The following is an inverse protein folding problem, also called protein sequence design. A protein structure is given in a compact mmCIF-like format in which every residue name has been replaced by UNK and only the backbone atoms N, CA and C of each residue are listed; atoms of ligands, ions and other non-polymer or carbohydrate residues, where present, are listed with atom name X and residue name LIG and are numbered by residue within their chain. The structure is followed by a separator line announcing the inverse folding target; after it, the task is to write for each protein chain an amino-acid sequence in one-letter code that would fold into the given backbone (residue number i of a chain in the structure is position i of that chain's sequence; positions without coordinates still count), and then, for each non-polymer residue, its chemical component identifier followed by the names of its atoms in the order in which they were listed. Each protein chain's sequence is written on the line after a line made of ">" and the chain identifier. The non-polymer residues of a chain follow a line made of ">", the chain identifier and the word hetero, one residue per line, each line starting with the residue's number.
data_IF_341821602237
#
_entry.id   IF_341821602237
#
_cell.length_a   1.000
_cell.length_b   1.000
_cell.length_c   1.000
_cell.angle_alpha   90.00
_cell.angle_beta   90.00
_cell.angle_gamma   90.00
#
_symmetry.space_group_name_H-M   'P 1'
#
loop_
_entity.id
_entity.type
_entity.pdbx_description
1 polymer ?
#
# COMPACT_ATOMS: atom_id res chain seq x y z
N UNK A 1 -7.66 -11.38 -22.87
CA UNK A 1 -6.70 -12.05 -22.68
C UNK A 1 -5.94 -11.36 -21.49
N UNK A 2 -5.13 -10.27 -21.56
CA UNK A 2 -4.40 -9.95 -20.25
C UNK A 2 -5.26 -9.53 -18.99
N UNK A 3 -6.19 -9.35 -18.61
CA UNK A 3 -6.57 -9.64 -17.56
C UNK A 3 -6.69 -11.04 -16.62
N UNK A 4 -6.87 -11.98 -17.84
CA UNK A 4 -6.47 -13.41 -16.75
C UNK A 4 -5.21 -13.95 -16.63
N UNK A 5 -4.31 -13.01 -17.72
CA UNK A 5 -2.74 -13.44 -17.70
C UNK A 5 -2.15 -12.97 -16.45
N UNK A 6 -2.64 -11.71 -15.76
CA UNK A 6 -2.71 -10.81 -15.23
C UNK A 6 -2.42 -11.78 -13.21
N UNK A 7 -3.48 -12.51 -13.54
CA UNK A 7 -3.37 -13.30 -12.56
C UNK A 7 -2.74 -14.58 -12.65
N UNK A 8 -2.81 -15.31 -13.97
CA UNK A 8 -2.04 -16.63 -13.79
C UNK A 8 -0.92 -16.85 -13.42
N UNK A 9 -0.15 -15.94 -13.92
CA UNK A 9 1.43 -15.81 -13.91
C UNK A 9 1.71 -15.77 -12.80
N UNK A 10 1.77 -14.94 -11.42
CA UNK A 10 1.93 -15.17 -10.55
C UNK A 10 1.28 -15.94 -9.49
N UNK A 11 0.12 -16.24 -10.23
CA UNK A 11 -0.01 -17.59 -9.33
C UNK A 11 0.70 -19.43 -9.74
N UNK A 12 0.48 -19.50 -10.99
CA UNK A 12 1.53 -20.45 -11.45
C UNK A 12 2.98 -20.06 -10.58
N UNK A 13 3.81 -19.33 -11.13
CA UNK A 13 4.86 -19.13 -10.59
C UNK A 13 4.81 -19.06 -9.25
N UNK A 14 4.26 -19.03 -8.00
CA UNK A 14 4.39 -18.74 -6.94
C UNK A 14 4.07 -19.88 -6.36
N UNK A 15 2.86 -20.96 -7.09
CA UNK A 15 2.85 -22.29 -6.78
C UNK A 15 4.48 -23.01 -7.43
N UNK A 16 4.90 -23.22 -8.21
CA UNK A 16 6.12 -23.68 -8.58
C UNK A 16 7.03 -23.42 -7.28
N UNK A 17 7.28 -22.17 -6.92
CA UNK A 17 8.36 -21.38 -6.24
C UNK A 17 8.37 -21.87 -4.97
N UNK A 18 7.21 -22.07 -4.51
CA UNK A 18 7.39 -22.80 -3.54
C UNK A 18 7.63 -24.16 -3.33
N UNK A 19 7.82 -24.93 -4.05
CA UNK A 19 7.94 -26.29 -4.50
C UNK A 19 9.75 -26.26 -4.63
N UNK A 20 10.47 -25.35 -5.08
CA UNK A 20 11.77 -24.92 -4.73
C UNK A 20 12.57 -24.62 -3.60
N UNK A 21 13.75 -24.44 -3.80
CA UNK A 21 14.72 -24.10 -2.35
C UNK A 21 15.33 -22.82 -3.04
N UNK A 22 14.64 -21.72 -2.44
CA UNK A 22 14.45 -19.82 -2.76
C UNK A 22 15.93 -19.63 -2.10
N UNK A 23 16.62 -20.15 -1.11
CA UNK A 23 17.96 -20.00 -1.37
C UNK A 23 18.73 -20.14 -1.95
N UNK A 24 18.38 -20.86 -3.47
CA UNK A 24 19.42 -20.92 -4.28
C UNK A 24 18.93 -19.42 -5.50
N UNK A 25 20.47 -18.99 -5.26
CA UNK A 25 19.52 -17.51 -5.99
C UNK A 25 19.47 -17.81 -7.64
N UNK A 26 19.25 -18.87 -8.43
CA UNK A 26 18.26 -19.36 -9.29
C UNK A 26 17.26 -18.97 -9.08
N UNK A 27 16.90 -19.70 -7.94
CA UNK A 27 15.06 -19.70 -7.98
C UNK A 27 14.72 -17.98 -7.53
N UNK A 28 15.88 -17.39 -6.66
CA UNK A 28 15.48 -16.12 -5.95
C UNK A 28 15.05 -15.27 -7.38
N UNK A 29 15.90 -15.25 -8.54
CA UNK A 29 16.09 -14.39 -9.76
C UNK A 29 14.57 -14.93 -10.73
N UNK A 30 14.61 -16.02 -10.56
CA UNK A 30 13.61 -16.80 -11.06
C UNK A 30 11.91 -16.03 -10.58
N UNK A 31 12.08 -16.09 -9.23
CA UNK A 31 10.72 -15.01 -8.81
C UNK A 31 11.37 -13.65 -9.15
N UNK A 32 11.87 -12.92 -9.03
CA UNK A 32 12.40 -11.54 -9.88
C UNK A 32 11.71 -11.19 -11.13
N UNK A 33 12.20 -12.60 -12.01
CA UNK A 33 11.65 -12.38 -13.62
C UNK A 33 10.23 -12.98 -13.69
N UNK A 34 9.50 -13.82 -12.84
CA UNK A 34 7.76 -13.78 -12.74
C UNK A 34 7.54 -12.37 -12.52
N UNK A 35 7.81 -11.91 -11.94
CA UNK A 35 7.69 -10.65 -11.08
C UNK A 35 7.66 -9.22 -11.84
N UNK A 36 8.73 -9.24 -12.71
CA UNK A 36 8.46 -8.30 -13.72
C UNK A 36 8.05 -8.72 -15.36
N UNK A 37 7.92 -9.71 -15.54
CA UNK A 37 6.57 -10.75 -16.40
C UNK A 37 5.02 -10.58 -16.27
N UNK A 38 4.89 -10.37 -14.98
CA UNK A 38 4.12 -9.68 -14.21
C UNK A 38 3.20 -8.07 -14.00
N UNK A 39 4.68 -7.53 -13.88
CA UNK A 39 4.14 -6.04 -14.22
C UNK A 39 4.44 -5.91 -15.63
N UNK A 40 5.22 -6.43 -16.67
CA UNK A 40 4.47 -5.64 -17.80
C UNK A 40 3.34 -6.51 -18.28
N UNK A 41 2.39 -7.34 -17.79
CA UNK A 41 1.59 -7.60 -18.17
C UNK A 41 0.24 -7.10 -17.58
N UNK A 42 0.36 -6.33 -16.40
CA UNK A 42 -0.42 -5.29 -15.57
C UNK A 42 -0.37 -3.58 -16.63
N UNK A 43 1.51 -3.39 -16.82
CA UNK A 43 1.33 -2.42 -17.83
C UNK A 43 0.71 -2.13 -18.90
N UNK A 44 0.51 -3.08 -19.63
CA UNK A 44 0.17 -3.43 -20.89
C UNK A 44 -1.82 -3.40 -20.75
N UNK A 45 -2.40 -4.27 -19.16
CA UNK A 45 -3.69 -4.10 -19.26
C UNK A 45 -3.88 -2.57 -18.95
N UNK A 46 -3.56 -2.19 -17.80
CA UNK A 46 -3.26 -0.40 -17.68
C UNK A 46 -3.69 0.26 -19.03
N UNK A 47 -2.56 0.16 -19.48
CA UNK A 47 -2.69 0.95 -21.08
C UNK A 47 -3.99 0.34 -21.63
N UNK A 48 -4.25 -0.20 -21.93
CA UNK A 48 -5.91 -0.91 -22.33
C UNK A 48 -6.55 -0.85 -21.93
N UNK A 49 -6.71 -0.34 -20.13
CA UNK A 49 -8.04 0.19 -19.79
C UNK A 49 -7.76 1.70 -20.01
N UNK A 50 -7.09 2.49 -19.63
CA UNK A 50 -7.16 3.87 -20.13
C UNK A 50 -7.30 4.43 -21.58
N UNK A 51 -7.09 3.15 -22.17
CA UNK A 51 -7.57 3.93 -23.69
C UNK A 51 -9.15 3.54 -24.20
N UNK A 52 -9.51 2.20 -23.90
CA UNK A 52 -10.38 1.65 -24.40
C UNK A 52 -11.49 1.53 -23.06
N UNK A 53 -11.21 1.62 -22.05
CA UNK A 53 -12.10 2.11 -20.86
C UNK A 53 -11.80 0.51 -20.10
N UNK A 54 -12.91 0.68 -18.70
CA UNK A 54 -12.98 -0.78 -18.01
C UNK A 54 -12.99 -2.06 -18.58
N UNK A 55 -12.31 -3.22 -18.43
CA UNK A 55 -12.69 -4.26 -18.67
C UNK A 55 -12.84 -5.49 -17.90
N UNK A 56 -13.31 -6.16 -18.26
CA UNK A 56 -14.84 -7.19 -17.62
C UNK A 56 -14.54 -8.00 -17.79
N UNK A 57 -14.43 -9.55 -17.04
CA UNK A 57 -14.77 -10.76 -17.69
C UNK A 57 -15.53 -11.67 -16.12
N UNK A 58 -16.46 -12.63 -16.91
CA UNK A 58 -17.33 -13.19 -15.93
C UNK A 58 -16.62 -14.35 -16.49
N UNK A 59 -16.38 -15.37 -14.86
CA UNK A 59 -15.02 -16.40 -15.11
C UNK A 59 -16.03 -17.59 -15.25
N UNK A 60 -15.63 -18.70 -15.36
CA UNK A 60 -16.32 -19.83 -15.99
C UNK A 60 -17.24 -19.89 -16.95
N UNK A 61 -17.88 -19.01 -17.78
CA UNK A 61 -18.83 -19.23 -19.21
C UNK A 61 -20.38 -18.55 -18.50
N UNK A 62 -20.30 -19.22 -17.06
CA UNK A 62 -21.41 -18.96 -16.12
C UNK A 62 -22.23 -17.52 -16.57
N UNK A 63 -23.61 -17.32 -16.72
CA UNK A 63 -24.25 -15.95 -17.10
C UNK A 63 -23.85 -14.86 -15.75
N UNK A 64 -24.02 -13.50 -16.30
CA UNK A 64 -23.58 -12.52 -15.28
C UNK A 64 -24.62 -12.56 -14.31
N UNK A 65 -24.46 -11.85 -13.01
CA UNK A 65 -25.09 -11.92 -11.58
C UNK A 65 -24.53 -13.50 -10.85
N UNK A 66 -24.10 -14.61 -11.76
CA UNK A 66 -24.25 -15.95 -11.03
C UNK A 66 -22.21 -16.07 -10.84
N UNK A 67 -21.47 -16.02 -12.24
CA UNK A 67 -20.46 -16.17 -11.92
C UNK A 67 -19.10 -15.11 -11.58
N UNK A 68 -18.32 -15.37 -10.77
CA UNK A 68 -17.26 -14.13 -10.25
C UNK A 68 -16.61 -12.90 -11.14
N UNK A 69 -17.00 -12.12 -11.04
CA UNK A 69 -16.64 -10.70 -12.13
C UNK A 69 -14.85 -10.47 -11.49
N UNK A 70 -14.31 -10.52 -13.09
CA UNK A 70 -12.71 -10.23 -12.75
C UNK A 70 -12.95 -8.67 -13.20
N UNK A 71 -12.78 -7.80 -12.68
CA UNK A 71 -12.92 -6.21 -13.43
C UNK A 71 -11.63 -5.44 -12.78
N UNK A 72 -11.04 -5.01 -14.19
CA UNK A 72 -9.65 -4.18 -14.04
C UNK A 72 -10.56 -2.76 -14.99
N UNK A 73 -9.74 -1.56 -13.62
CA UNK A 73 -9.81 -0.34 -14.12
C UNK A 73 -8.92 0.58 -13.43
N UNK A 74 -8.98 1.89 -13.91
CA UNK A 74 -7.74 2.49 -13.41
C UNK A 74 -7.16 2.36 -12.20
N UNK A 75 -8.25 2.84 -11.14
CA UNK A 75 -7.73 2.74 -9.91
C UNK A 75 -7.05 1.22 -9.76
N UNK A 76 -7.49 -0.02 -9.70
CA UNK A 76 -7.21 -1.21 -9.98
C UNK A 76 -5.62 -1.92 -10.36
N UNK A 77 -5.48 -1.12 -11.67
CA UNK A 77 -4.52 -0.85 -12.45
C UNK A 77 -2.98 0.24 -11.55
N UNK A 78 -3.55 1.12 -11.15
CA UNK A 78 -2.52 1.60 -10.38
C UNK A 78 -1.84 0.99 -8.92
N UNK A 79 -3.04 0.57 -8.36
CA UNK A 79 -2.38 0.00 -6.95
C UNK A 79 -1.53 -1.78 -7.07
N UNK A 80 -2.21 -2.11 -8.61
CA UNK A 80 -1.44 -3.33 -8.55
C UNK A 80 0.06 -3.00 -9.15
N UNK A 81 0.44 -1.69 -10.09
CA UNK A 81 1.49 -1.52 -10.54
C UNK A 81 2.41 -1.33 -9.32
N UNK A 82 1.67 -0.09 -8.41
CA UNK A 82 2.82 0.42 -7.40
C UNK A 82 3.59 -0.83 -6.21
N UNK A 83 2.42 -1.39 -6.28
CA UNK A 83 2.67 -2.70 -5.07
C UNK A 83 3.52 -3.61 -5.58
N UNK A 84 3.51 -3.76 -7.46
CA UNK A 84 4.32 -5.32 -7.49
C UNK A 84 6.07 -4.42 -7.96
N UNK A 85 5.88 -2.56 -8.10
CA UNK A 85 7.26 -2.20 -7.96
C UNK A 85 8.35 -2.38 -6.78
N UNK A 86 7.50 -2.29 -5.57
CA UNK A 86 8.03 -2.53 -4.56
C UNK A 86 8.26 -3.91 -3.93
N UNK A 87 7.64 -5.17 -4.60
CA UNK A 87 7.72 -6.38 -4.19
C UNK A 87 8.64 -6.76 -5.05
N UNK A 88 8.90 -6.33 -6.59
CA UNK A 88 10.38 -6.75 -7.14
C UNK A 88 11.57 -5.87 -6.36
N UNK A 89 11.47 -4.35 -5.86
CA UNK A 89 12.72 -4.31 -5.55
C UNK A 89 12.91 -4.87 -4.51
N UNK A 90 11.89 -5.24 -3.22
CA UNK A 90 12.48 -6.08 -2.23
C UNK A 90 13.22 -7.80 -2.13
N UNK A 91 12.33 -8.38 -3.49
CA UNK A 91 12.70 -9.78 -3.72
C UNK A 91 14.02 -9.37 -4.34
N UNK A 92 14.49 -8.69 -5.32
CA UNK A 92 15.82 -8.32 -5.93
C UNK A 92 16.92 -7.91 -4.98
N UNK A 93 16.52 -7.31 -3.92
CA UNK A 93 17.41 -6.84 -2.70
C UNK A 93 17.33 -7.71 -2.12
N UNK A 94 17.13 -8.89 -1.61
CA UNK A 94 17.25 -10.73 -1.18
C UNK A 94 17.99 -11.10 -2.08
N UNK A 95 17.53 -11.46 -3.17
CA UNK A 95 18.41 -12.40 -4.42
C UNK A 95 19.67 -11.98 -4.73
N UNK A 96 20.32 -10.49 -4.30
CA UNK A 96 21.50 -9.90 -4.22
C UNK A 96 21.93 -10.53 -3.35
N UNK A 97 21.43 -9.89 -2.14
CA UNK A 97 22.10 -10.27 -0.23
C UNK A 97 21.96 -11.79 -0.05
N UNK A 98 21.52 -12.73 -0.88
CA UNK A 98 21.27 -14.10 -0.25
C UNK A 98 20.14 -14.40 0.39
N UNK A 99 19.19 -14.81 0.12
CA UNK A 99 17.99 -15.51 0.73
C UNK A 99 18.36 -16.31 1.66
N UNK A 100 17.72 -16.09 2.99
CA UNK A 100 17.91 -16.65 4.07
C UNK A 100 16.67 -17.82 4.49
N UNK A 101 15.22 -18.07 3.75
CA UNK A 101 14.87 -18.92 3.78
C UNK A 101 13.96 -19.55 2.69
N UNK A 102 14.15 -20.82 2.61
CA UNK A 102 13.49 -21.37 1.38
C UNK A 102 12.23 -20.95 0.63
N UNK A 103 11.38 -20.51 1.27
CA UNK A 103 9.92 -20.00 0.85
C UNK A 103 10.09 -18.31 0.51
N UNK A 104 11.10 -17.87 0.57
CA UNK A 104 10.90 -16.25 0.33
C UNK A 104 10.33 -15.90 -1.19
N UNK A 105 10.92 -16.59 -1.71
CA UNK A 105 10.70 -15.97 -3.09
C UNK A 105 9.52 -16.60 -3.20
N UNK A 106 9.27 -17.60 -3.23
CA UNK A 106 7.66 -17.86 -3.59
C UNK A 106 6.57 -17.54 -3.01
N UNK A 107 6.59 -16.97 -1.51
CA UNK A 107 6.07 -16.30 -0.82
C UNK A 107 5.43 -14.92 -1.14
N UNK A 108 6.85 -13.93 -1.96
CA UNK A 108 6.48 -13.43 -2.49
C UNK A 108 5.96 -12.94 -3.68
N UNK A 109 5.84 -13.65 -4.56
CA UNK A 109 5.41 -14.11 -5.89
C UNK A 109 4.12 -14.70 -5.91
N UNK A 110 3.29 -15.27 -4.55
CA UNK A 110 2.37 -15.75 -4.09
C UNK A 110 1.45 -14.45 -3.50
N UNK A 111 2.45 -13.83 -3.04
CA UNK A 111 1.69 -12.00 -2.37
C UNK A 111 1.37 -11.34 -3.36
N UNK A 112 1.97 -11.40 -4.46
CA UNK A 112 1.31 -10.86 -5.89
C UNK A 112 0.67 -11.12 -5.98
N UNK A 113 0.53 -12.47 -6.25
CA UNK A 113 -0.58 -12.80 -6.82
C UNK A 113 -1.90 -12.73 -6.00
N UNK A 114 -2.15 -12.40 -4.90
CA UNK A 114 -3.05 -12.53 -4.06
C UNK A 114 -3.76 -11.10 -3.80
N UNK A 115 -2.49 -9.94 -4.38
CA UNK A 115 -2.71 -8.46 -4.61
C UNK A 115 -3.37 -8.02 -5.87
N UNK A 116 -2.92 -9.08 -6.92
CA UNK A 116 -3.33 -8.50 -8.22
C UNK A 116 -4.64 -9.47 -8.38
N UNK A 117 -4.52 -9.95 -7.80
CA UNK A 117 -6.12 -10.83 -7.67
C UNK A 117 -7.21 -9.98 -6.58
N UNK A 118 -7.00 -9.30 -5.63
CA UNK A 118 -7.53 -8.07 -5.33
C UNK A 118 -7.75 -6.55 -5.56
N UNK A 119 -6.67 -6.46 -6.58
CA UNK A 119 -7.08 -4.90 -7.16
C UNK A 119 -7.97 -5.55 -8.79
N UNK A 120 -8.02 -6.55 -8.91
CA UNK A 120 -8.98 -6.85 -10.25
C UNK A 120 -10.09 -7.84 -10.35
N UNK A 121 -10.69 -7.82 -9.29
CA UNK A 121 -12.04 -8.78 -8.94
C UNK A 121 -12.81 -7.28 -8.36
N UNK A 122 -14.12 -7.63 -9.32
CA UNK A 122 -15.80 -7.10 -9.42
C UNK A 122 -16.66 -7.76 -8.34
N UNK A 123 -16.19 -8.65 -7.14
CA UNK A 123 -16.54 -9.02 -6.29
C UNK A 123 -15.86 -8.84 -5.43
N UNK A 124 -17.10 -8.85 -4.24
CA UNK A 124 -16.72 -8.70 -2.50
C UNK A 124 -16.13 -9.38 -1.63
N UNK A 125 -16.65 -10.92 -2.28
CA UNK A 125 -16.82 -12.19 -1.41
C UNK A 125 -15.10 -12.50 -2.05
N UNK A 126 -14.91 -12.29 -3.39
CA UNK A 126 -13.54 -12.57 -4.03
C UNK A 126 -12.46 -11.85 -3.94
N UNK A 127 -13.00 -10.56 -2.89
CA UNK A 127 -11.84 -9.11 -2.71
C UNK A 127 -11.33 -10.00 -1.58
N UNK A 128 -12.50 -10.55 -0.44
CA UNK A 128 -11.77 -11.23 1.02
C UNK A 128 -11.47 -12.32 0.76
N UNK A 129 -11.35 -13.70 -0.32
CA UNK A 129 -10.77 -14.51 -0.87
C UNK A 129 -9.21 -14.46 -1.18
N UNK A 130 -9.09 -12.94 -1.94
CA UNK A 130 -7.55 -12.59 -2.44
C UNK A 130 -7.21 -11.21 -1.07
N UNK A 131 -7.77 -11.21 -0.33
CA UNK A 131 -7.02 -10.06 0.98
C UNK A 131 -6.68 -11.36 1.85
N UNK A 132 -7.78 -12.92 2.26
CA UNK A 132 -6.95 -13.57 2.79
C UNK A 132 -5.38 -14.47 2.53
N UNK A 133 -5.34 -14.43 1.01
CA UNK A 133 -4.58 -15.10 0.61
C UNK A 133 -2.92 -14.25 0.56
N UNK A 134 -3.23 -13.00 0.16
CA UNK A 134 -2.26 -12.33 0.28
C UNK A 134 -1.73 -11.91 1.89
N UNK A 135 -2.57 -11.65 2.54
CA UNK A 135 -2.32 -11.89 4.62
C UNK A 135 -2.07 -12.48 4.62
N UNK A 136 -2.45 -14.32 4.53
CA UNK A 136 -1.38 -15.31 4.88
C UNK A 136 0.14 -15.22 4.12
N UNK A 137 0.10 -15.03 3.20
CA UNK A 137 1.35 -15.22 2.31
C UNK A 137 2.49 -13.66 3.15
N UNK A 138 1.63 -12.75 3.60
CA UNK A 138 2.16 -11.71 4.72
C UNK A 138 2.43 -12.25 6.45
N UNK A 139 1.85 -12.92 6.51
CA UNK A 139 2.33 -13.36 7.67
C UNK A 139 3.10 -14.43 8.07
N UNK A 140 3.43 -15.21 6.90
CA UNK A 140 4.81 -16.22 6.84
C UNK A 140 5.46 -15.12 6.40
N UNK A 141 5.98 -14.45 5.44
CA UNK A 141 7.00 -13.45 5.01
C UNK A 141 7.47 -12.80 6.48
N UNK A 142 6.73 -12.48 7.87
CA UNK A 142 6.69 -11.51 8.17
C UNK A 142 7.85 -12.66 9.34
N UNK A 143 8.23 -13.95 9.56
CA UNK A 143 8.78 -14.84 9.91
C UNK A 143 9.97 -15.05 9.42
N UNK A 144 10.48 -13.80 8.01
CA UNK A 144 11.67 -14.20 7.50
C UNK A 144 12.60 -13.60 8.06
N UNK A 145 13.81 -14.89 8.35
CA UNK A 145 15.15 -14.63 9.01
C UNK A 145 14.95 -15.42 10.69
N UNK A 146 13.88 -16.16 10.91
CA UNK A 146 13.74 -17.12 12.09
C UNK A 146 14.21 -16.37 13.04
N UNK A 147 14.44 -15.70 13.74
CA UNK A 147 14.94 -15.25 15.17
C UNK A 147 13.30 -14.89 15.66
N UNK A 148 13.24 -14.99 17.09
CA UNK A 148 12.38 -15.30 18.72
C UNK A 148 11.22 -13.60 17.68
N UNK A 149 11.92 -12.65 17.66
CA UNK A 149 11.64 -11.13 17.34
C UNK A 149 10.63 -11.66 16.07
N UNK A 150 10.76 -11.89 15.12
CA UNK A 150 10.33 -12.07 13.65
C UNK A 150 8.67 -13.18 13.81
N UNK A 151 9.23 -13.82 14.91
CA UNK A 151 8.08 -14.99 15.70
C UNK A 151 7.45 -14.18 16.05
N UNK A 152 7.23 -13.28 17.18
CA UNK A 152 6.75 -12.23 18.10
C UNK A 152 5.78 -11.65 17.20
N UNK A 153 6.54 -11.02 15.96
CA UNK A 153 6.01 -9.76 15.43
C UNK A 153 5.07 -10.44 14.38
N UNK A 154 5.33 -11.66 13.70
CA UNK A 154 4.17 -12.25 13.01
C UNK A 154 2.58 -13.08 13.53
N UNK A 155 3.18 -13.09 15.41
CA UNK A 155 1.92 -13.56 15.56
C UNK A 155 1.08 -12.72 15.74
N UNK A 156 1.74 -10.89 16.68
CA UNK A 156 0.85 -10.25 16.54
C UNK A 156 0.39 -9.45 15.32
N UNK A 157 0.95 -9.44 14.51
CA UNK A 157 0.13 -8.81 12.83
C UNK A 157 -0.77 -10.02 12.44
N UNK A 158 -0.74 -11.42 12.71
CA UNK A 158 -1.72 -12.26 12.26
C UNK A 158 -3.10 -12.17 13.25
N UNK A 159 -2.71 -12.23 14.62
CA UNK A 159 -3.83 -12.42 15.55
C UNK A 159 -4.54 -11.03 15.27
N UNK A 160 -4.16 -9.63 15.29
CA UNK A 160 -4.45 -8.02 15.05
C UNK A 160 -5.43 -8.54 13.58
N UNK A 161 -4.35 -8.89 12.29
CA UNK A 161 -5.20 -8.58 11.04
C UNK A 161 -6.73 -9.78 10.85
N UNK A 162 -6.37 -11.33 11.75
CA UNK A 162 -7.29 -11.80 11.70
C UNK A 162 -8.76 -11.41 12.28
N UNK A 163 -8.74 -10.62 13.40
CA UNK A 163 -9.52 -9.66 13.67
C UNK A 163 -10.49 -8.95 13.03
N UNK A 164 -9.52 -8.22 11.83
CA UNK A 164 -10.17 -7.54 10.98
C UNK A 164 -10.38 -8.00 9.87
N UNK A 165 -10.22 -9.01 9.79
CA UNK A 165 -10.53 -10.24 8.70
C UNK A 165 -11.87 -10.52 8.83
N UNK A 166 -11.89 -11.14 10.48
CA UNK A 166 -13.75 -11.58 10.67
C UNK A 166 -14.77 -10.17 10.54
N UNK A 167 -14.03 -9.19 10.86
CA UNK A 167 -15.50 -7.79 10.70
C UNK A 167 -15.41 -7.70 9.58
N UNK A 168 -14.30 -7.58 8.24
CA UNK A 168 -14.02 -8.00 6.93
C UNK A 168 -15.51 -9.31 6.60
N UNK A 169 -15.31 -10.21 6.66
CA UNK A 169 -15.86 -10.83 6.65
C UNK A 169 -17.96 -11.06 6.63
N UNK A 170 -17.96 -10.59 8.17
CA UNK A 170 -19.13 -9.81 8.60
C UNK A 170 -19.53 -8.85 7.90
N UNK A 171 -18.90 -7.92 6.86
CA UNK A 171 -19.92 -6.98 7.03
C UNK A 171 -20.11 -7.54 5.11
N UNK A 172 -18.88 -8.42 3.91
CA UNK A 172 -19.24 -9.18 3.43
C UNK A 172 -21.02 -9.73 3.34
N UNK A 173 -20.68 -10.60 4.45
CA UNK A 173 -22.38 -11.54 4.73
C UNK A 173 -23.30 -10.01 4.95
N UNK A 174 -23.22 -9.36 5.66
CA UNK A 174 -23.80 -8.03 5.50
C UNK A 174 -24.45 -7.55 4.21
N UNK A 175 -23.41 -7.80 3.57
CA UNK A 175 -23.61 -6.70 2.15
C UNK A 175 -24.77 -7.89 1.31
N UNK A 176 -24.31 -9.05 1.58
CA UNK A 176 -25.39 -9.95 0.95
C UNK A 176 -26.30 -10.00 1.28
N UNK A 177 -26.71 -10.11 2.72
CA UNK A 177 -27.99 -9.50 3.54
C UNK A 177 -29.17 -8.65 3.59
N UNK A 178 -28.49 -7.47 2.63
CA UNK A 178 -29.10 -6.38 2.22
C UNK A 178 -29.41 -6.16 0.68
N UNK A 179 -28.56 -6.46 0.53
CA UNK A 179 -28.80 -6.10 -1.04
C UNK A 179 -28.88 -7.44 -2.30
N UNK A 180 -28.38 -8.63 -0.97
CA UNK A 180 -28.67 -9.92 -2.45
C UNK A 180 -27.56 -10.16 -3.11
N UNK A 181 -27.06 -9.67 -3.02
CA UNK A 181 -25.70 -9.34 -4.58
C UNK A 181 -24.04 -9.45 -3.86
N UNK A 182 -22.92 -9.55 -4.83
CA UNK A 182 -21.90 -9.88 -4.29
C UNK A 182 -21.08 -9.05 -5.22
N UNK A 183 -21.35 -9.09 -6.42
CA UNK A 183 -20.68 -8.02 -7.58
C UNK A 183 -21.10 -6.89 -7.44
N UNK A 184 -19.66 -6.04 -7.20
CA UNK A 184 -19.94 -5.05 -6.65
C UNK A 184 -20.64 -3.99 -7.60
N UNK A 185 -20.53 -3.93 -8.83
CA UNK A 185 -21.81 -3.12 -9.57
C UNK A 185 -23.32 -3.76 -9.13
N UNK A 186 -23.46 -4.83 -9.27
CA UNK A 186 -25.10 -5.07 -8.30
C UNK A 186 -25.24 -4.38 -7.11
N UNK A 187 -24.50 -4.39 -5.98
CA UNK A 187 -23.97 -3.93 -4.84
C UNK A 187 -23.94 -2.23 -4.33
N UNK A 188 -23.76 -1.86 -5.64
CA UNK A 188 -23.91 0.25 -6.13
C UNK A 188 -25.09 0.13 -5.88
N UNK A 189 -26.12 -0.63 -7.04
CA UNK A 189 -27.18 -0.02 -8.05
C UNK A 189 -27.89 -0.52 -6.83
N UNK A 190 -28.00 -1.36 -5.88
CA UNK A 190 -29.23 -1.96 -5.15
C UNK A 190 -28.93 -1.14 -3.42
N UNK A 191 -27.80 -0.42 -3.20
CA UNK A 191 -27.45 0.03 -1.98
C UNK A 191 -28.64 1.23 -1.68
N UNK A 192 -28.53 2.22 -2.82
CA UNK A 192 -29.69 2.97 -2.42
C UNK A 192 -30.94 2.79 -2.22
N UNK A 193 -31.62 1.64 -2.33
CA UNK A 193 -32.63 1.01 -1.94
C UNK A 193 -32.56 0.46 -0.79
N UNK A 194 -31.80 0.65 -0.16
CA UNK A 194 -31.79 -0.29 1.58
C UNK A 194 -31.66 0.89 2.43
N UNK A 195 -32.33 0.56 3.65
CA UNK A 195 -32.41 1.85 5.17
C UNK A 195 -30.98 2.33 5.02
N UNK A 196 -31.06 3.48 5.01
CA UNK A 196 -29.72 4.41 5.28
C UNK A 196 -28.78 3.68 6.40
N UNK A 197 -29.58 2.98 7.99
CA UNK A 197 -28.81 2.70 8.75
C UNK A 197 -28.14 1.28 8.68
N UNK A 198 -28.86 0.27 7.72
CA UNK A 198 -28.05 -0.68 7.52
C UNK A 198 -27.20 -0.69 6.67
N UNK A 199 -27.47 -0.14 5.03
CA UNK A 199 -25.85 0.64 4.64
C UNK A 199 -24.71 0.56 5.26
N UNK A 200 -25.03 1.83 6.24
CA UNK A 200 -23.85 2.52 7.03
C UNK A 200 -23.26 1.34 8.13
N UNK A 201 -24.08 0.52 8.93
CA UNK A 201 -23.64 -0.53 9.87
C UNK A 201 -22.30 -1.12 8.69
N UNK A 202 -22.70 -1.46 7.75
CA UNK A 202 -21.92 -2.25 6.74
C UNK A 202 -20.56 -1.48 6.42
N UNK A 203 -21.04 -0.68 5.68
CA UNK A 203 -20.22 0.56 5.27
C UNK A 203 -18.90 0.92 7.03
N UNK A 204 -19.38 0.98 7.90
CA UNK A 204 -18.61 1.53 9.36
C UNK A 204 -17.75 -0.35 9.41
N UNK A 205 -18.48 -1.50 9.30
CA UNK A 205 -17.67 -2.93 9.21
C UNK A 205 -16.32 -2.89 8.09
N UNK A 206 -16.57 -2.30 7.26
CA UNK A 206 -16.01 -2.46 5.79
C UNK A 206 -14.79 -1.00 6.26
N UNK A 207 -14.81 -0.09 6.86
CA UNK A 207 -14.29 1.27 7.45
C UNK A 207 -13.14 0.69 7.80
N UNK A 208 -13.98 -0.08 9.45
CA UNK A 208 -13.24 -0.80 10.95
C UNK A 208 -12.09 -1.30 10.13
N UNK A 209 -12.65 -2.79 9.01
CA UNK A 209 -11.56 -3.49 8.45
C UNK A 209 -10.54 -2.89 7.97
N UNK A 210 -10.80 -2.13 6.85
CA UNK A 210 -9.54 -1.53 6.22
C UNK A 210 -8.80 -0.45 7.11
N UNK A 211 -9.33 0.09 8.14
CA UNK A 211 -8.28 1.13 8.96
C UNK A 211 -7.98 0.18 9.97
N UNK A 212 -8.04 -1.25 10.41
CA UNK A 212 -6.83 -1.59 11.11
C UNK A 212 -5.72 -2.42 9.90
N UNK A 213 -6.05 -2.34 8.96
CA UNK A 213 -5.33 -3.10 8.12
C UNK A 213 -4.52 -2.23 7.46
N UNK A 214 -4.66 -0.77 7.34
CA UNK A 214 -4.02 0.31 7.42
C UNK A 214 -2.98 1.12 8.17
N UNK A 215 -3.64 0.51 9.40
CA UNK A 215 -2.96 0.79 11.00
C UNK A 215 -3.22 2.64 11.32
N UNK A 216 -4.34 2.82 10.97
CA UNK A 216 -4.51 4.35 10.68
C UNK A 216 -5.40 4.18 12.40
N UNK A 217 -4.78 5.56 13.12
CA UNK A 217 -5.21 6.12 14.68
C UNK A 217 -6.91 5.81 14.68
N UNK A 218 -7.30 4.91 15.67
CA UNK A 218 -6.64 4.24 17.12
C UNK A 218 -6.60 3.01 16.65
N UNK A 219 -6.59 1.93 15.52
CA UNK A 219 -6.50 0.82 14.80
C UNK A 219 -4.94 0.49 14.87
N UNK A 220 -3.80 1.38 15.06
CA UNK A 220 -2.42 1.37 14.74
C UNK A 220 -1.29 0.52 15.47
N UNK A 221 -2.16 -0.18 17.33
CA UNK A 221 -1.28 -0.68 17.97
C UNK A 221 -0.18 -1.73 17.18
N UNK A 222 -0.66 -2.43 16.37
CA UNK A 222 0.14 -3.85 15.66
C UNK A 222 1.30 -3.38 15.19
N UNK A 223 1.42 -2.10 14.52
CA UNK A 223 2.31 -1.53 13.34
C UNK A 223 3.47 -1.26 13.69
N UNK A 224 3.98 -0.54 14.54
CA UNK A 224 5.21 -0.20 14.81
C UNK A 224 6.29 -2.09 15.56
N UNK A 225 5.10 -2.21 16.31
CA UNK A 225 6.21 -3.80 16.68
C UNK A 225 6.13 -4.76 15.51
N UNK A 226 5.31 -4.66 14.51
CA UNK A 226 5.59 -5.62 13.32
C UNK A 226 6.92 -5.08 12.38
N UNK A 227 6.77 -3.57 12.25
CA UNK A 227 7.44 -3.20 10.79
C UNK A 227 9.20 -3.15 11.77
N UNK A 228 9.29 -2.36 12.85
CA UNK A 228 10.42 -3.11 13.67
C UNK A 228 10.74 -4.39 13.98
N UNK A 229 9.45 -5.10 13.81
CA UNK A 229 10.05 -6.68 14.34
C UNK A 229 10.64 -7.52 13.38
N UNK A 230 10.35 -7.00 12.21
CA UNK A 230 10.77 -7.56 10.84
C UNK A 230 12.04 -7.08 10.13
N UNK A 231 12.63 -8.04 9.13
CA UNK A 231 13.72 -7.60 8.32
C UNK A 231 13.47 -6.12 7.50
N UNK A 232 14.30 -5.05 6.78
CA UNK A 232 13.93 -4.23 6.22
C UNK A 232 13.10 -4.53 4.73
N UNK A 233 13.89 -5.85 3.71
CA UNK A 233 12.67 -6.03 2.36
C UNK A 233 11.41 -6.57 2.92
N UNK A 234 11.37 -7.45 4.41
CA UNK A 234 9.62 -7.31 4.66
C UNK A 234 8.74 -6.22 5.40
N UNK A 235 9.59 -5.19 5.78
CA UNK A 235 8.73 -4.15 6.14
C UNK A 235 8.66 -3.33 5.19
N UNK A 236 9.22 -2.77 4.28
CA UNK A 236 9.23 -2.53 2.50
C UNK A 236 8.18 -2.97 1.78
N UNK A 237 7.97 -4.39 1.89
CA UNK A 237 6.77 -4.98 1.44
C UNK A 237 5.23 -5.06 1.98
N UNK A 238 5.42 -5.04 3.99
CA UNK A 238 4.38 -4.50 4.44
C UNK A 238 4.07 -3.01 4.44
N UNK A 239 4.58 -2.47 4.42
CA UNK A 239 4.23 -0.85 4.38
C UNK A 239 3.95 -0.57 2.93
N UNK A 240 4.71 -0.88 1.66
CA UNK A 240 4.52 -0.22 0.54
C UNK A 240 3.78 -1.33 -0.40
N UNK A 241 3.65 -2.45 -0.21
CA UNK A 241 2.80 -3.46 -1.46
C UNK A 241 1.19 -3.68 -0.62
N UNK A 242 1.54 -4.12 0.83
CA UNK A 242 0.20 -4.90 1.51
C UNK A 242 -0.68 -3.55 2.24
N UNK A 243 -0.14 -2.89 2.36
CA UNK A 243 -0.73 -1.57 3.07
C UNK A 243 -1.40 -0.92 1.95
N UNK A 244 -1.58 -0.81 0.78
CA UNK A 244 -2.40 -0.76 -0.05
C UNK A 244 -3.60 -1.26 -0.32
N UNK A 245 -3.97 -2.55 0.18
CA UNK A 245 -5.30 -2.83 0.27
C UNK A 245 -5.95 -2.25 0.85
N UNK A 246 -5.82 -1.23 2.20
CA UNK A 246 -6.47 -1.02 2.82
C UNK A 246 -7.22 0.56 2.33
N UNK A 247 -5.84 0.87 1.56
CA UNK A 247 -6.14 2.84 0.92
C UNK A 247 -7.29 2.20 -0.31
N UNK A 248 -7.02 1.21 -1.44
CA UNK A 248 -7.79 0.95 -2.32
C UNK A 248 -9.07 0.07 -1.61
N UNK A 249 -8.67 -0.56 -0.96
CA UNK A 249 -10.50 -0.97 -0.01
C UNK A 249 -11.10 -0.37 0.34
N UNK A 250 -10.52 1.18 0.78
CA UNK A 250 -11.67 2.25 1.43
C UNK A 250 -11.88 3.34 0.32
N UNK A 251 -11.42 3.17 -1.06
CA UNK A 251 -11.72 4.06 -2.25
C UNK A 251 -12.92 3.13 -2.60
N UNK A 252 -11.99 1.85 -3.04
CA UNK A 252 -12.70 0.74 -3.86
C UNK A 252 -14.80 0.72 -2.81
N UNK A 253 -14.51 0.70 -1.82
CA UNK A 253 -15.79 0.35 -1.22
C UNK A 253 -16.38 1.44 -0.81
N UNK A 254 -16.13 2.14 -0.05
CA UNK A 254 -16.08 3.75 0.56
C UNK A 254 -16.54 4.72 -0.64
N UNK A 255 -15.91 4.91 -1.66
CA UNK A 255 -16.53 5.83 -2.41
C UNK A 255 -16.98 5.50 -3.91
N UNK A 256 -16.98 3.89 -3.86
CA UNK A 256 -17.43 3.12 -4.75
C UNK A 256 -18.72 2.57 -4.99
N UNK A 257 -18.82 2.57 -3.56
CA UNK A 257 -20.04 0.95 -3.40
C UNK A 257 -21.03 2.31 -1.85
N UNK A 258 -20.38 2.99 -1.16
CA UNK A 258 -21.02 3.49 0.11
C UNK A 258 -21.05 4.81 0.02
N UNK A 259 -20.80 5.32 -1.36
CA UNK A 259 -20.88 7.00 -1.53
C UNK A 259 -21.64 8.01 -0.66
N UNK A 260 -22.77 7.43 -0.42
CA UNK A 260 -23.71 8.34 0.59
C UNK A 260 -23.08 8.28 2.47
N UNK A 261 -23.00 7.10 2.89
CA UNK A 261 -22.42 7.08 4.08
C UNK A 261 -21.11 7.75 4.07
N UNK A 262 -19.90 7.43 3.24
CA UNK A 262 -18.96 8.26 3.21
C UNK A 262 -19.28 9.90 3.11
N UNK A 263 -20.44 10.22 2.40
CA UNK A 263 -20.18 11.64 2.61
C UNK A 263 -21.12 11.74 3.99
N UNK A 264 -21.60 10.83 4.48
CA UNK A 264 -22.54 11.43 5.67
C UNK A 264 -21.15 11.04 7.17
N UNK A 265 -20.09 10.82 6.81
CA UNK A 265 -19.01 10.33 7.89
C UNK A 265 -18.30 11.03 7.29
N UNK A 266 -17.68 11.92 6.38
CA UNK A 266 -16.97 13.15 5.88
C UNK A 266 -16.03 13.54 7.30
N UNK A 267 -16.91 14.15 8.37
CA UNK A 267 -16.61 14.86 9.19
C UNK A 267 -15.92 14.02 10.21
N UNK A 268 -16.36 13.19 10.84
CA UNK A 268 -15.52 11.88 11.69
C UNK A 268 -13.60 11.22 10.60
N UNK A 269 -14.41 10.81 9.88
CA UNK A 269 -12.85 10.67 9.10
C UNK A 269 -12.03 11.67 8.99
N UNK A 270 -12.40 12.93 8.76
CA UNK A 270 -11.02 14.07 8.86
C UNK A 270 -10.87 14.06 10.21
N UNK A 271 -11.52 13.96 11.18
CA UNK A 271 -11.30 13.95 12.68
C UNK A 271 -10.35 13.01 13.17
N UNK A 272 -10.35 11.84 12.43
CA UNK A 272 -9.84 10.69 12.61
C UNK A 272 -8.29 10.90 11.24
N UNK A 273 -8.53 11.60 10.51
CA UNK A 273 -7.53 11.44 9.65
C UNK A 273 -6.67 12.50 10.38
N UNK A 274 -6.93 13.86 10.87
CA UNK A 274 -6.33 14.87 11.32
C UNK A 274 -5.61 14.15 12.83
N UNK A 275 -6.12 13.18 13.67
CA UNK A 275 -5.70 12.76 14.54
C UNK A 275 -4.71 11.66 14.11
N UNK A 276 -4.66 11.15 13.18
CA UNK A 276 -3.79 10.08 12.61
C UNK A 276 -2.18 10.66 12.06
N UNK A 277 -2.44 11.98 11.85
CA UNK A 277 -1.54 12.73 11.44
C UNK A 277 -0.50 13.14 12.52
N UNK A 278 -1.18 13.58 13.71
CA UNK A 278 -0.71 14.28 14.62
C UNK A 278 -0.08 13.22 15.60
N UNK A 279 -0.89 12.16 15.95
CA UNK A 279 -0.31 11.16 16.26
C UNK A 279 0.80 10.53 16.02
N UNK A 280 0.88 9.72 14.59
CA UNK A 280 1.56 9.32 13.99
C UNK A 280 2.98 10.33 13.92
N UNK A 281 2.95 11.60 13.74
CA UNK A 281 4.15 12.74 13.19
C UNK A 281 4.66 13.14 14.72
N UNK A 282 3.32 13.17 15.61
CA UNK A 282 4.40 13.25 17.53
C UNK A 282 5.17 12.11 17.70
N UNK A 283 4.62 10.98 17.91
CA UNK A 283 5.55 9.69 17.89
C UNK A 283 6.47 9.15 17.35
N UNK A 284 6.47 9.76 16.17
CA UNK A 284 7.97 9.15 15.42
C UNK A 284 8.77 10.27 15.51
N UNK A 285 8.66 11.47 16.14
CA UNK A 285 9.78 12.29 16.51
C UNK A 285 10.19 11.64 17.42
N UNK A 286 9.61 11.43 18.97
CA UNK A 286 10.01 10.83 19.58
C UNK A 286 11.23 9.35 19.52
N UNK A 287 10.70 8.96 18.83
CA UNK A 287 11.74 7.64 18.80
C UNK A 287 13.11 7.60 18.32
N UNK A 288 13.46 6.96 18.96
CA UNK A 288 15.21 6.49 18.65
C UNK A 288 15.47 5.25 17.48
N UNK A 289 14.63 4.66 17.58
CA UNK A 289 14.71 3.45 16.61
C UNK A 289 14.35 3.93 15.14
N UNK A 290 15.45 3.70 14.20
CA UNK A 290 14.88 4.51 12.60
C UNK A 290 13.66 3.28 11.91
N UNK A 291 13.73 2.35 12.80
CA UNK A 291 12.81 1.25 11.90
C UNK A 291 11.05 1.54 12.71
N UNK A 292 11.26 1.87 13.85
CA UNK A 292 9.95 2.53 14.60
C UNK A 292 9.37 3.84 14.17
N UNK A 293 10.64 4.98 14.20
CA UNK A 293 10.46 6.15 13.57
C UNK A 293 9.57 6.07 12.49
N UNK A 294 10.09 4.81 11.28
CA UNK A 294 9.88 4.95 9.84
C UNK A 294 8.72 4.09 10.12
N UNK A 295 7.54 3.45 11.00
CA UNK A 295 6.58 3.08 11.54
C UNK A 295 5.48 3.77 11.73
N UNK A 296 6.06 4.33 12.62
CA UNK A 296 5.05 5.97 13.07
C UNK A 296 4.54 6.66 12.62
N UNK A 297 5.86 7.13 11.72
CA UNK A 297 5.43 7.71 10.12
C UNK A 297 4.40 7.29 8.98
N UNK A 298 4.00 5.79 8.85
CA UNK A 298 3.82 5.16 8.29
C UNK A 298 1.97 5.53 8.80
N UNK A 299 2.00 5.50 9.64
CA UNK A 299 0.51 5.83 10.82
C UNK A 299 0.14 7.51 10.29
N UNK A 300 1.43 8.64 10.17
CA UNK A 300 0.64 9.62 9.79
C UNK A 300 0.31 10.12 8.80
N UNK A 301 1.12 9.16 7.53
CA UNK A 301 1.16 8.98 6.48
C UNK A 301 -0.21 8.62 5.75
N UNK A 302 -0.96 7.79 6.26
CA UNK A 302 -1.96 7.32 6.11
C UNK A 302 -3.03 8.12 6.38
N UNK A 303 -2.98 9.10 7.77
CA UNK A 303 -3.86 9.92 7.94
C UNK A 303 -4.55 11.18 6.78
N UNK A 304 -3.39 11.33 6.04
CA UNK A 304 -3.46 12.71 4.92
C UNK A 304 -4.30 11.41 3.95
N UNK A 305 -4.10 10.46 3.71
CA UNK A 305 -5.09 9.01 2.50
C UNK A 305 -6.50 9.50 3.11
N UNK A 306 -6.62 9.30 4.76
CA UNK A 306 -8.06 9.31 5.17
C UNK A 306 -8.64 10.85 4.96
N UNK A 307 -7.76 12.09 5.48
CA UNK A 307 -8.67 12.94 5.00
C UNK A 307 -8.82 13.91 3.75
N UNK A 308 -7.71 13.00 2.41
CA UNK A 308 -7.82 13.18 1.10
C UNK A 308 -9.38 12.10 0.65
N UNK A 309 -9.68 11.65 1.07
CA UNK A 309 -10.76 10.00 0.81
C UNK A 309 -11.65 10.76 1.67
N UNK A 310 -11.96 11.47 2.74
CA UNK A 310 -13.35 11.83 3.41
C UNK A 310 -13.70 13.36 2.53
N UNK A 311 -12.93 14.45 2.41
CA UNK A 311 -13.16 15.56 0.89
C UNK A 311 -13.89 14.73 0.25
N UNK A 312 -13.70 13.49 -0.22
CA UNK A 312 -14.36 13.05 -2.00
C UNK A 312 -14.53 13.69 -2.62
N UNK A 313 -15.45 12.96 -3.63
CA UNK A 313 -15.24 14.06 -5.21
C UNK A 313 -14.13 13.36 -5.74
N UNK A 314 -13.87 14.40 -7.22
CA UNK A 314 -12.95 13.64 -8.28
C UNK A 314 -11.76 14.02 -7.67
N UNK A 315 -11.57 15.57 -7.13
CA UNK A 315 -10.14 16.37 -6.59
C UNK A 315 -9.68 15.14 -4.99
N UNK A 316 -10.69 15.32 -3.72
CA UNK A 316 -10.22 14.50 -2.92
C UNK A 316 -9.85 12.94 -3.22
N UNK A 317 -10.39 12.52 -3.87
CA UNK A 317 -10.54 10.68 -4.45
C UNK A 317 -9.14 10.70 -5.17
N UNK A 318 -8.77 11.67 -6.48
CA UNK A 318 -7.27 11.82 -6.81
C UNK A 318 -6.75 11.69 -5.89
N UNK A 319 -6.38 13.19 -5.29
CA UNK A 319 -5.44 13.33 -4.16
C UNK A 319 -5.23 12.53 -3.31
N UNK A 320 -6.41 10.80 -3.18
CA UNK A 320 -6.09 9.58 -2.22
C UNK A 320 -4.93 9.05 -3.16
N UNK A 321 -5.60 8.97 -4.22
CA UNK A 321 -4.93 8.29 -4.87
C UNK A 321 -3.04 7.81 -5.25
N UNK A 322 -2.80 9.58 -5.32
CA UNK A 322 -1.61 9.89 -5.64
C UNK A 322 -0.92 9.76 -4.50
N UNK A 323 -1.23 10.37 -3.39
CA UNK A 323 -0.91 9.66 -1.97
C UNK A 323 -0.71 8.55 -1.48
N UNK A 324 -1.33 7.37 -2.05
CA UNK A 324 -1.13 6.37 -1.81
C UNK A 324 -0.12 6.11 -2.60
N UNK A 325 0.26 6.63 -3.73
CA UNK A 325 1.33 5.71 -4.79
C UNK A 325 2.51 6.24 -4.41
N UNK A 326 2.40 7.57 -3.96
CA UNK A 326 3.90 8.01 -3.52
C UNK A 326 4.04 7.33 -2.42
N UNK A 327 2.90 7.41 -1.63
CA UNK A 327 3.38 6.98 -0.15
C UNK A 327 4.29 5.33 0.01
N UNK A 328 3.44 4.71 -1.15
CA UNK A 328 3.93 3.09 -0.81
C UNK A 328 5.54 3.04 -1.33
N UNK A 329 6.02 3.77 -2.72
CA UNK A 329 7.21 4.62 -3.02
C UNK A 329 8.87 4.55 -2.13
N UNK A 330 7.81 5.69 -1.46
CA UNK A 330 8.48 6.19 -0.23
C UNK A 330 8.60 4.76 0.60
N UNK A 331 7.54 4.50 1.59
CA UNK A 331 8.37 3.27 1.58
C UNK A 331 8.89 2.00 1.84
N UNK A 332 8.60 1.79 0.29
CA UNK A 332 9.53 0.71 0.11
C UNK A 332 10.83 1.35 -0.36
N UNK A 333 11.36 2.64 -0.90
CA UNK A 333 12.89 2.93 -0.81
C UNK A 333 13.58 3.22 0.47
N UNK A 334 12.45 3.77 2.06
CA UNK A 334 12.84 4.37 2.84
C UNK A 334 13.38 2.94 3.76
N UNK A 335 12.66 1.67 3.71
CA UNK A 335 12.85 0.92 4.48
C UNK A 335 13.76 -0.22 3.80
N UNK A 336 14.01 -0.20 2.61
CA UNK A 336 14.84 -0.87 2.12
C UNK A 336 16.39 -0.20 2.29
N UNK A 337 16.63 1.27 2.39
CA UNK A 337 17.78 2.17 2.59
C UNK A 337 18.12 1.83 4.39
N UNK A 338 16.90 1.75 5.15
CA UNK A 338 17.13 1.60 6.78
C UNK A 338 17.88 0.33 6.77
N UNK A 339 17.80 -0.60 5.86
CA UNK A 339 18.80 -2.12 5.72
C UNK A 339 20.42 -1.84 5.41
N UNK A 340 20.57 -0.83 4.86
CA UNK A 340 21.73 -0.58 3.88
C UNK A 340 22.69 0.59 4.62
N UNK A 341 24.04 0.38 4.07
CA UNK A 341 25.08 1.77 4.48
C UNK A 341 25.84 1.73 3.24
N UNK A 342 26.05 3.15 3.06
CA UNK A 342 26.84 3.84 1.77
C UNK A 342 26.16 5.31 1.39
N UNK A 343 27.42 5.74 0.62
CA UNK A 343 26.93 7.28 0.31
C UNK A 343 25.74 7.45 -0.86
N UNK A 344 25.52 6.38 -1.84
CA UNK A 344 24.29 6.21 -2.54
C UNK A 344 23.39 5.50 -1.84
N UNK A 345 23.25 5.08 -1.22
CA UNK A 345 22.31 4.57 0.23
C UNK A 345 21.65 6.19 1.13
N UNK A 346 22.85 7.02 1.30
CA UNK A 346 22.46 8.25 1.89
C UNK A 346 21.69 8.90 1.09
N UNK A 347 22.11 9.22 -0.37
CA UNK A 347 21.13 9.99 -1.03
C UNK A 347 19.63 9.71 -1.43
N UNK A 348 20.09 8.69 -1.66
CA UNK A 348 18.88 7.85 -2.25
C UNK A 348 17.61 7.92 -0.91
N UNK A 349 18.27 7.90 0.59
CA UNK A 349 17.28 8.09 2.06
C UNK A 349 16.87 9.64 2.33
N UNK A 350 17.58 10.60 1.19
CA UNK A 350 17.65 12.19 1.37
C UNK A 350 16.32 12.18 0.28
N UNK A 351 16.61 11.76 -0.62
CA UNK A 351 15.18 11.59 -1.61
C UNK A 351 13.88 11.22 -1.19
N UNK A 352 13.99 9.89 -0.41
CA UNK A 352 12.40 9.43 -0.05
C UNK A 352 12.11 10.04 1.04
N UNK A 353 13.33 11.10 2.28
CA UNK A 353 13.19 11.71 3.31
C UNK A 353 12.06 12.78 3.24
N UNK A 354 12.63 13.29 1.68
CA UNK A 354 11.99 14.81 1.48
C UNK A 354 11.03 14.79 0.32
N UNK A 355 10.50 13.44 -0.30
CA UNK A 355 9.13 13.17 -0.80
C UNK A 355 8.83 12.66 0.61
N UNK A 356 8.34 12.42 1.41
CA UNK A 356 8.11 12.03 3.21
C UNK A 356 7.41 13.32 3.42
N UNK A 357 8.13 14.45 3.31
CA UNK A 357 8.35 15.36 4.19
C UNK A 357 7.71 16.69 3.15
N UNK A 358 7.30 16.37 1.70
CA UNK A 358 6.93 17.32 0.93
C UNK A 358 8.16 18.29 0.08
N UNK A 359 9.19 18.07 -0.17
CA UNK A 359 10.04 19.69 -0.25
C UNK A 359 10.42 18.98 -1.70
N UNK A 360 10.07 19.50 -2.74
CA UNK A 360 10.29 20.07 -4.35
C UNK A 360 11.35 19.35 -4.77
N UNK A 361 11.80 18.65 -5.83
CA UNK A 361 11.38 18.25 -6.80
C UNK A 361 10.57 16.92 -6.54
N UNK A 362 10.84 16.36 -4.91
CA UNK A 362 10.39 15.18 -5.11
C UNK A 362 9.00 14.73 -5.11
N UNK A 363 8.33 13.51 -5.41
CA UNK A 363 6.86 12.99 -5.80
C UNK A 363 5.65 13.34 -4.61
N UNK A 364 6.38 13.38 -3.31
CA UNK A 364 5.75 13.73 -2.29
C UNK A 364 5.32 15.29 -2.42
N UNK A 365 5.98 15.91 -2.75
CA UNK A 365 5.40 17.78 -2.99
C UNK A 365 4.46 17.88 -3.73
N UNK A 366 4.54 17.03 -4.88
CA UNK A 366 3.29 16.78 -5.96
C UNK A 366 2.24 16.44 -5.78
N UNK A 367 1.99 14.97 -4.39
CA UNK A 367 1.53 14.16 -3.74
C UNK A 367 0.51 15.45 -2.80
N UNK A 368 1.35 16.10 -1.92
CA UNK A 368 0.69 17.05 -0.96
C UNK A 368 0.27 18.68 -1.21
N UNK A 369 0.40 18.98 -2.81
CA UNK A 369 0.06 20.19 -3.25
C UNK A 369 -1.38 19.22 -3.70
N UNK A 370 -1.82 18.10 -4.37
CA UNK A 370 -3.16 17.82 -4.53
C UNK A 370 -4.08 17.62 -3.24
N UNK A 371 -3.51 17.04 -2.27
CA UNK A 371 -4.23 17.32 -0.59
C UNK A 371 -3.93 19.04 -0.45
N UNK A 372 -3.31 19.56 -0.51
CA UNK A 372 -3.63 21.41 -0.45
C UNK A 372 -4.92 21.86 -1.10
N UNK A 373 -4.74 20.88 -2.78
CA UNK A 373 -6.17 21.30 -3.18
C UNK A 373 -7.14 20.81 -2.72
N UNK A 374 -7.32 19.45 -2.33
CA UNK A 374 -8.28 19.44 -1.65
C UNK A 374 -9.26 19.34 -0.65
N UNK A 375 -8.08 20.08 0.18
CA UNK A 375 -8.50 21.08 1.84
C UNK A 375 -9.05 22.17 1.35
N UNK A 376 -8.42 23.38 0.25
CA UNK A 376 -9.29 24.44 -0.33
C UNK A 376 -10.28 23.94 -1.00
N UNK A 377 -10.23 23.11 -1.47
CA UNK A 377 -11.59 22.86 -2.49
C UNK A 377 -13.07 23.07 -0.98
N UNK A 378 -12.83 22.63 0.31
CA UNK A 378 -14.26 22.41 1.26
C UNK A 378 -13.63 24.34 2.04
N UNK A 379 -12.94 24.72 1.75
CA UNK A 379 -13.12 26.19 2.62
C UNK A 379 -12.93 25.90 3.46
N UNK A 380 -11.85 24.67 4.44
CA UNK A 380 -11.45 24.46 5.58
C UNK A 380 -9.52 24.91 6.19
N UNK A 381 -9.82 26.18 6.55
CA UNK A 381 -8.09 26.64 7.08
C UNK A 381 -7.90 25.72 8.11
N UNK A 382 -8.48 25.28 9.05
CA UNK A 382 -7.62 24.55 9.74
C UNK A 382 -6.85 23.45 9.25
N UNK A 383 -7.71 22.42 8.38
CA UNK A 383 -7.17 21.23 7.30
C UNK A 383 -5.57 21.78 6.93
N UNK A 384 -5.59 22.90 6.36
CA UNK A 384 -4.53 23.46 5.91
C UNK A 384 -3.32 23.50 6.89
N UNK A 385 -3.81 24.35 7.88
CA UNK A 385 -2.42 24.41 8.84
C UNK A 385 -2.64 22.80 9.49
N UNK A 386 -3.24 21.72 9.52
CA UNK A 386 -2.86 20.32 10.14
C UNK A 386 -2.04 19.70 9.42
N UNK A 387 -2.19 19.81 7.83
CA UNK A 387 -1.56 19.06 6.55
C UNK A 387 -0.07 19.66 6.63
N UNK A 388 0.05 21.15 6.78
CA UNK A 388 1.32 22.01 6.86
C UNK A 388 2.31 21.26 8.22
N UNK A 389 1.20 21.49 8.96
CA UNK A 389 2.12 21.09 10.52
C UNK A 389 2.61 19.23 10.47
N UNK A 390 1.71 18.66 10.04
CA UNK A 390 2.42 16.90 9.86
C UNK A 390 3.53 17.06 9.03
N UNK A 391 3.98 18.08 7.87
CA UNK A 391 4.55 17.76 6.51
C UNK A 391 5.88 18.37 7.68
N UNK A 392 6.15 19.48 8.09
CA UNK A 392 6.87 20.00 9.39
C UNK A 392 7.64 18.63 10.30
N UNK A 393 6.41 18.20 11.32
CA UNK A 393 6.60 16.90 11.63
C UNK A 393 7.45 15.47 10.72
N UNK A 394 6.76 15.59 9.90
CA UNK A 394 7.63 14.66 8.68
C UNK A 394 9.03 15.34 8.35
N UNK A 395 9.64 16.25 8.30
CA UNK A 395 10.57 16.46 7.98
C UNK A 395 11.91 16.29 9.14
N UNK A 396 11.36 16.81 10.50
CA UNK A 396 11.57 16.67 11.61
C UNK A 396 12.28 15.18 11.32
N UNK A 397 11.12 14.24 11.62
CA UNK A 397 11.71 13.11 11.85
C UNK A 397 12.47 11.98 11.14
N UNK A 398 12.49 12.21 9.56
CA UNK A 398 13.33 11.90 8.33
C UNK A 398 14.90 12.66 8.70
N UNK A 399 15.23 13.78 8.78
CA UNK A 399 16.30 14.67 9.29
C UNK A 399 16.88 13.63 10.80
N UNK A 400 16.36 13.64 11.67
CA UNK A 400 16.70 13.22 12.92
C UNK A 400 17.32 11.37 12.00
N UNK A 401 16.67 10.69 11.69
CA UNK A 401 17.43 8.95 11.17
C UNK A 401 18.09 9.71 10.61
N UNK A 402 18.21 10.36 9.40
CA UNK A 402 19.51 11.06 8.62
C UNK A 402 20.72 11.79 9.43
N UNK A 403 20.39 12.07 10.41
CA UNK A 403 21.56 12.39 11.73
C UNK A 403 22.43 10.96 12.03
N UNK A 404 21.06 10.26 13.17
CA UNK A 404 21.84 9.15 13.62
C UNK A 404 22.52 7.89 12.61
N UNK A 405 21.78 8.04 11.57
CA UNK A 405 22.41 6.66 10.83
C UNK A 405 23.51 7.32 9.53
N UNK A 406 23.46 8.28 8.93
CA UNK A 406 24.41 8.71 8.06
C UNK A 406 25.51 9.53 8.24
N UNK A 407 24.61 10.30 9.19
CA UNK A 407 26.17 11.70 9.52
C UNK A 407 26.68 11.35 10.75
N UNK A 408 26.33 10.95 11.61
CA UNK A 408 26.96 10.34 13.29
C UNK A 408 27.80 9.32 12.80
N UNK A 409 27.24 8.26 11.91
CA UNK A 409 28.05 7.11 11.67
C UNK A 409 29.67 7.12 11.29
N UNK A 410 29.75 8.53 10.72
CA UNK A 410 31.35 8.37 10.37
C UNK A 410 31.91 8.49 11.37
N UNK A 411 31.74 8.77 12.82
CA UNK A 411 32.53 9.67 13.59
C UNK A 411 32.50 8.67 14.72
N UNK A 412 31.63 7.29 14.86
CA UNK A 412 31.87 6.27 16.04
C UNK A 412 33.46 5.78 16.29
N UNK A 413 34.49 6.02 16.35
CA UNK A 413 36.14 5.65 16.69
C UNK A 413 36.05 5.17 18.01
N UNK A 414 35.07 3.99 17.94
CA UNK A 414 35.31 3.32 19.40
C UNK A 414 35.60 1.81 19.28
N UNK A 415 36.67 1.06 18.53
CA UNK A 415 36.81 -0.25 18.24
C UNK A 415 36.13 -1.26 18.26
N UNK A 416 34.85 -1.08 17.71
CA UNK A 416 34.17 -2.00 17.28
C UNK A 416 33.99 -1.58 15.59
N UNK A 417 34.35 -3.04 14.89
CA UNK A 417 34.06 -2.75 13.41
C UNK A 417 33.01 -2.40 12.82
N UNK A 418 33.42 -1.29 12.31
CA UNK A 418 32.15 -0.31 11.23
C UNK A 418 31.61 -1.17 10.46
N UNK A 419 30.47 -1.91 10.69
CA UNK A 419 29.98 -2.61 9.90
C UNK A 419 30.19 -2.11 8.16
N UNK A 420 30.61 -2.30 7.48
CA UNK A 420 31.52 -1.29 6.09
C UNK A 420 30.39 -1.68 5.13
N UNK A 421 31.00 -0.76 3.78
CA UNK A 421 29.83 -0.22 2.87
C UNK A 421 28.91 -1.51 2.18
N UNK A 422 27.57 -1.58 2.43
CA UNK A 422 26.78 -2.74 1.62
C UNK A 422 27.09 -2.76 0.35
N UNK A 423 26.84 -3.90 -0.07
CA UNK A 423 27.54 -4.59 -1.34
C UNK A 423 26.62 -3.48 -2.67
N UNK A 424 27.38 -3.28 -4.08
CA UNK A 424 26.67 -2.49 -4.61
C UNK A 424 25.68 -2.37 -4.88
N UNK A 425 25.32 -3.97 -5.57
CA UNK A 425 23.80 -4.11 -6.61
C UNK A 425 22.96 -3.65 -5.37
N UNK A 426 22.45 -4.34 -4.21
CA UNK A 426 21.42 -3.50 -3.07
C UNK A 426 21.49 -2.26 -3.40
N UNK A 427 22.57 -1.56 -3.59
CA UNK A 427 22.58 -0.30 -3.31
C UNK A 427 21.79 0.83 -4.59
N UNK A 428 21.94 -0.01 -5.72
CA UNK A 428 21.74 -0.21 -7.38
C UNK A 428 20.17 0.16 -7.22
N UNK A 429 19.56 -1.24 -6.15
CA UNK A 429 18.25 -0.74 -6.15
C UNK A 429 17.65 -0.36 -5.55
N UNK A 430 18.02 0.43 -4.58
CA UNK A 430 17.69 1.34 -3.62
C UNK A 430 17.58 3.16 -4.35
N UNK A 431 18.60 2.82 -5.57
CA UNK A 431 19.05 4.04 -5.94
C UNK A 431 17.82 4.28 -7.18
N UNK A 432 17.58 3.16 -7.43
CA UNK A 432 16.57 3.46 -8.87
C UNK A 432 15.38 3.59 -8.13
N UNK A 433 14.39 3.23 -7.43
CA UNK A 433 13.67 3.32 -6.43
C UNK A 433 13.63 4.97 -5.99
N UNK A 434 14.66 5.62 -5.66
CA UNK A 434 14.86 6.76 -5.29
C UNK A 434 14.94 7.91 -6.64
N UNK A 435 15.72 7.31 -7.74
CA UNK A 435 15.61 7.91 -9.21
C UNK A 435 13.80 7.66 -9.64
N UNK A 436 13.33 6.89 -9.02
CA UNK A 436 11.68 6.60 -9.75
C UNK A 436 10.95 7.76 -8.96
N UNK A 437 11.47 7.81 -7.59
CA UNK A 437 10.62 8.67 -6.52
C UNK A 437 10.83 10.23 -7.71
N UNK A 438 12.08 10.46 -7.64
CA UNK A 438 12.38 11.56 -8.48
C UNK A 438 11.83 12.40 -9.39
N UNK A 439 11.96 11.10 -10.42
CA UNK A 439 11.29 11.23 -12.08
C UNK A 439 9.72 11.31 -11.65
N UNK A 440 8.96 10.65 -11.08
CA UNK A 440 7.29 11.31 -10.54
C UNK A 440 7.36 12.75 -10.40
N UNK A 441 8.45 13.41 -9.43
CA UNK A 441 8.00 14.16 -8.99
C UNK A 441 8.48 15.32 -10.12
N UNK A 442 9.33 14.99 -10.78
CA UNK A 442 9.53 16.17 -11.75
C UNK A 442 8.85 16.25 -13.34
N UNK A 443 7.69 14.83 -13.14
CA UNK A 443 7.51 14.39 -14.44
C UNK A 443 5.70 13.61 -13.96
N UNK A 444 5.01 14.71 -12.87
CA UNK A 444 3.99 14.40 -12.44
C UNK A 444 2.78 13.84 -13.34
N UNK A 445 2.92 14.23 -14.62
CA UNK A 445 1.64 14.14 -15.38
C UNK A 445 1.14 12.76 -15.30
N UNK A 446 2.18 11.71 -16.04
CA UNK A 446 1.09 10.51 -15.90
C UNK A 446 0.63 10.03 -14.81
N UNK A 447 0.99 10.23 -13.38
CA UNK A 447 0.47 9.88 -12.56
C UNK A 447 -0.79 10.57 -12.29
N UNK A 448 -0.67 11.73 -12.09
CA UNK A 448 -1.78 12.80 -12.19
C UNK A 448 -2.86 12.19 -13.18
N UNK A 449 -3.04 11.79 -14.33
CA UNK A 449 -4.24 12.03 -15.24
C UNK A 449 -4.25 10.26 -14.63
N UNK A 450 -3.61 9.16 -14.34
CA UNK A 450 -4.05 7.94 -14.48
C UNK A 450 -4.86 8.35 -12.90
N UNK A 451 -4.81 8.80 -11.84
CA UNK A 451 -5.21 9.14 -10.72
C UNK A 451 -6.24 10.12 -10.90
N UNK A 452 -6.65 10.67 -11.65
CA UNK A 452 -8.25 11.82 -12.22
C UNK A 452 -8.92 10.14 -12.84
N UNK A 453 -8.37 9.36 -13.87
CA UNK A 453 -8.92 8.22 -13.88
C UNK A 453 -9.06 6.90 -13.20
N UNK A 454 -8.60 6.70 -12.19
CA UNK A 454 -9.08 6.37 -10.94
C UNK A 454 -10.26 7.28 -10.16
N UNK A 455 -9.83 7.90 -9.95
CA UNK A 455 -11.12 9.02 -9.44
C UNK A 455 -12.33 9.14 -10.25
N UNK A 456 -12.55 9.52 -11.46
CA UNK A 456 -13.60 9.16 -12.41
C UNK A 456 -14.67 7.79 -12.41
N UNK A 457 -13.04 6.48 -12.27
CA UNK A 457 -13.81 4.97 -11.93
C UNK A 457 -14.31 4.83 -10.89
N UNK A 458 -14.51 5.29 -10.13
CA UNK A 458 -15.24 5.49 -8.92
C UNK A 458 -16.76 6.46 -8.68
N UNK A 459 -16.57 7.50 -9.18
CA UNK A 459 -17.61 8.61 -9.43
C UNK A 459 -18.64 8.45 -10.33
N UNK A 460 -18.11 7.55 -11.28
CA UNK A 460 -19.09 7.52 -13.03
C UNK A 460 -20.09 6.66 -12.52
N UNK A 461 -20.23 5.87 -11.49
CA UNK A 461 -20.95 4.58 -11.62
C UNK A 461 -21.26 3.63 -12.34
N UNK A 462 -19.70 2.92 -12.25
CA UNK A 462 -19.39 1.58 -13.16
C UNK A 462 -20.62 1.02 -14.06
N UNK A 463 -20.32 1.86 -15.43
CA UNK A 463 -20.47 1.50 -16.89
C UNK A 463 -20.54 0.61 -17.32
#
# INVERSE_FOLDING_TARGET
>A
MALSLALLVPWAAGAVLIALDGRRRGVAWLGVTALIATLVVLLVLTIQVVREGPQQVVTGGWPAGIGIVLHADALGGVFALVSLVVLIAALANEAVCGTHTRTFPGLVVLLAAGLNGLFLTGDVFNFYVFFEIAMTASYALTTYGQRPRQLRAALIFASVNLLGSFVFLLSVAGTYRITGALAMADVAERINAVGANAAMLVAVGFFVAFSVKLGLFPFHFWLPTVYAGTRPAVAAILSGAVANIGSYGLLRFGAGLFSDELRFAATALVLLGVASILYGGVLAVSRGDDAETLAYSAIGQVGYVLVAFSVGGPIGLSAAVVYSVVNALNKGLLFLAAGLRGPLVAAAFVIGAFSVAGVPPAAGFIAKVELFRAAIAVHDPALLVVLVVGSVLSLIYMFQIYQRKFWVSEVRTDGHAVAGVSPLPPRLFVGALAVLVLSIGVWAEPLLVLSQDAANALTGRLG
#
